data_IF_289266250574
#
_entry.id   IF_289266250574
#
_cell.length_a   1.000
_cell.length_b   1.000
_cell.length_c   1.000
_cell.angle_alpha   90.00
_cell.angle_beta   90.00
_cell.angle_gamma   90.00
#
_symmetry.space_group_name_H-M   'P 1'
#
loop_
_entity.id
_entity.type
_entity.pdbx_description
1 polymer ?
#
# COMPACT_ATOMS: atom_id res chain seq x y z
N UNK A 1 13.70 -20.72 -3.74
CA UNK A 1 13.07 -19.65 -4.15
C UNK A 1 12.21 -20.22 -5.70
N UNK A 2 11.27 -19.88 -6.22
CA UNK A 2 10.79 -20.33 -7.85
C UNK A 2 11.23 -19.62 -8.92
N UNK A 3 11.98 -20.14 -9.43
CA UNK A 3 12.77 -18.92 -10.64
C UNK A 3 11.49 -18.41 -11.19
N UNK A 4 11.84 -17.02 -11.28
CA UNK A 4 10.72 -15.89 -11.79
C UNK A 4 9.53 -15.34 -10.88
N UNK A 5 9.61 -15.81 -9.57
CA UNK A 5 8.30 -15.51 -8.52
C UNK A 5 9.35 -14.43 -7.64
N UNK A 6 9.31 -13.33 -7.37
CA UNK A 6 9.95 -12.26 -6.51
C UNK A 6 8.60 -11.64 -5.64
N UNK A 7 7.68 -12.76 -5.43
CA UNK A 7 6.64 -11.63 -4.84
C UNK A 7 6.88 -12.00 -3.40
N UNK A 8 6.83 -10.77 -2.39
CA UNK A 8 6.80 -10.44 -1.23
C UNK A 8 5.00 -10.83 -0.53
N UNK A 9 5.57 -11.48 0.27
CA UNK A 9 4.01 -12.29 0.61
C UNK A 9 4.20 -11.82 2.58
N UNK A 10 2.60 -11.11 2.76
CA UNK A 10 2.25 -10.81 4.05
C UNK A 10 1.04 -10.78 4.18
N UNK A 11 0.56 -10.18 5.49
CA UNK A 11 -0.63 -9.86 5.67
C UNK A 11 -1.47 -8.01 5.73
N UNK A 12 -2.38 -8.00 5.55
CA UNK A 12 -3.14 -6.68 5.58
C UNK A 12 -3.32 -6.26 7.32
N UNK A 13 -2.54 -5.94 7.29
CA UNK A 13 -1.97 -5.43 8.92
C UNK A 13 -1.02 -6.29 10.06
N UNK A 14 -0.74 -6.28 10.86
CA UNK A 14 -0.08 -6.97 11.91
C UNK A 14 -1.19 -6.91 13.12
N UNK A 15 -2.39 -6.01 13.23
CA UNK A 15 -2.87 -6.21 14.74
C UNK A 15 -3.51 -7.53 14.73
N UNK A 16 -3.79 -7.79 16.11
CA UNK A 16 -3.63 -9.33 16.00
C UNK A 16 -2.85 -10.48 15.59
N UNK A 17 -1.62 -10.07 15.29
CA UNK A 17 -0.69 -11.05 15.52
C UNK A 17 -0.51 -11.64 16.39
N UNK A 18 -0.29 -12.77 16.73
CA UNK A 18 0.14 -13.16 18.62
C UNK A 18 1.55 -12.45 18.73
N UNK A 19 1.97 -11.46 19.47
CA UNK A 19 3.44 -10.85 19.87
C UNK A 19 3.66 -9.22 18.99
N UNK A 20 2.59 -8.96 18.74
CA UNK A 20 2.57 -8.13 17.86
C UNK A 20 3.21 -7.79 16.78
N UNK A 21 4.22 -6.71 16.36
CA UNK A 21 5.36 -6.26 14.95
C UNK A 21 6.34 -7.13 15.07
N UNK A 22 6.84 -6.95 16.51
CA UNK A 22 8.23 -7.73 16.89
C UNK A 22 8.03 -9.26 16.17
N UNK A 23 7.20 -9.80 16.52
CA UNK A 23 6.85 -11.30 16.32
C UNK A 23 6.44 -11.24 14.63
N UNK A 24 5.64 -10.58 14.27
CA UNK A 24 4.99 -10.34 12.78
C UNK A 24 6.20 -10.16 11.73
N UNK A 25 7.39 -9.57 12.20
CA UNK A 25 8.87 -9.33 11.35
C UNK A 25 9.29 -10.55 10.93
N UNK A 26 9.30 -11.20 12.15
CA UNK A 26 9.86 -12.66 11.77
C UNK A 26 9.16 -13.91 10.82
N UNK A 27 7.59 -13.56 10.89
CA UNK A 27 6.92 -14.74 9.94
C UNK A 27 6.84 -13.86 8.72
N UNK A 28 7.18 -12.93 8.55
CA UNK A 28 6.28 -12.29 7.24
C UNK A 28 7.46 -10.83 6.54
N UNK A 29 7.70 -11.06 5.47
CA UNK A 29 9.05 -9.79 5.02
C UNK A 29 8.37 -8.86 4.32
N UNK A 30 6.88 -8.59 4.97
CA UNK A 30 6.02 -7.18 3.91
C UNK A 30 4.70 -7.29 5.07
N UNK A 31 4.31 -6.14 4.88
CA UNK A 31 2.79 -6.10 6.02
C UNK A 31 2.34 -4.60 5.25
N UNK A 32 1.14 -5.21 4.91
CA UNK A 32 0.19 -3.53 4.51
C UNK A 32 -0.50 -2.74 5.60
N UNK A 33 0.01 -1.84 5.81
CA UNK A 33 -0.67 -0.62 6.68
C UNK A 33 -1.92 -0.27 5.97
N UNK A 34 -3.12 -0.28 6.96
CA UNK A 34 -3.95 0.82 6.60
C UNK A 34 -4.23 2.00 7.06
N UNK A 35 -3.65 2.84 6.13
CA UNK A 35 -3.52 4.78 6.30
C UNK A 35 -4.92 5.05 5.73
N UNK A 36 -5.99 4.30 5.61
CA UNK A 36 -7.60 4.76 4.70
C UNK A 36 -8.09 6.04 6.35
N UNK A 37 -7.97 5.77 7.25
CA UNK A 37 -8.88 6.83 7.95
C UNK A 37 -7.53 7.92 8.70
N UNK A 38 -6.28 7.09 8.90
CA UNK A 38 -5.20 7.97 9.47
C UNK A 38 -3.97 7.87 9.03
N UNK A 39 -3.30 8.89 8.44
CA UNK A 39 -1.81 8.68 7.98
C UNK A 39 -1.12 8.07 9.07
N UNK A 40 -0.29 7.22 8.85
CA UNK A 40 0.59 6.84 10.41
C UNK A 40 1.23 8.10 10.78
N UNK A 41 1.59 8.50 12.18
CA UNK A 41 2.47 9.39 12.23
C UNK A 41 4.19 9.08 11.93
N UNK A 42 4.69 10.22 12.26
CA UNK A 42 6.75 10.07 12.28
C UNK A 42 7.18 9.31 13.34
N UNK A 43 6.58 9.37 14.33
CA UNK A 43 6.96 8.41 15.08
C UNK A 43 6.62 7.05 15.19
N UNK A 44 5.80 6.57 15.21
CA UNK A 44 5.21 5.20 14.93
C UNK A 44 6.27 5.21 13.69
N UNK A 45 6.10 5.77 11.98
CA UNK A 45 7.06 5.16 10.82
C UNK A 45 8.38 4.89 11.41
N UNK A 46 9.21 5.97 11.97
CA UNK A 46 10.78 5.68 12.65
C UNK A 46 10.48 4.44 13.21
N UNK A 47 9.56 4.21 14.10
CA UNK A 47 9.98 3.01 15.04
C UNK A 47 9.41 1.46 14.12
N UNK A 48 8.71 1.63 13.32
CA UNK A 48 8.14 0.16 12.72
C UNK A 48 9.72 0.54 12.00
N UNK A 49 9.86 1.12 11.21
CA UNK A 49 11.14 1.24 10.39
C UNK A 49 12.33 1.08 10.96
N UNK A 50 12.87 1.24 11.88
CA UNK A 50 13.79 0.89 13.55
C UNK A 50 13.74 -0.85 13.63
N UNK A 51 12.68 -1.43 13.61
CA UNK A 51 12.21 -2.57 13.74
C UNK A 51 12.24 -3.71 12.82
N UNK A 52 12.26 -3.03 11.64
CA UNK A 52 12.18 -3.95 10.79
C UNK A 52 13.35 -4.42 10.35
N UNK A 53 13.72 -5.90 9.83
CA UNK A 53 15.02 -6.14 9.54
C UNK A 53 15.48 -5.90 7.96
N UNK A 54 16.36 -5.85 7.55
CA UNK A 54 16.69 -5.08 6.49
C UNK A 54 16.22 -6.18 5.46
N UNK A 55 15.65 -5.61 4.38
CA UNK A 55 14.86 -6.11 3.20
C UNK A 55 13.59 -6.38 3.76
N UNK A 56 12.71 -5.86 4.30
CA UNK A 56 11.60 -5.70 4.79
C UNK A 56 11.13 -4.45 4.21
N UNK A 57 9.82 -4.72 4.07
CA UNK A 57 8.65 -3.44 2.88
C UNK A 57 7.42 -3.66 3.51
N UNK A 58 7.31 -2.38 3.98
CA UNK A 58 6.16 -1.42 4.24
C UNK A 58 4.78 -0.65 3.03
N UNK A 59 4.11 -1.51 2.59
CA UNK A 59 2.91 -0.77 2.11
C UNK A 59 1.89 -0.05 2.66
N UNK A 60 0.95 0.59 2.43
CA UNK A 60 -0.09 1.15 2.62
C UNK A 60 -1.21 1.67 1.71
N UNK A 61 -2.77 1.42 2.35
CA UNK A 61 -4.08 1.73 1.63
C UNK A 61 -3.94 3.01 2.30
N UNK A 62 -4.09 4.19 1.44
CA UNK A 62 -4.97 5.11 1.68
C UNK A 62 -5.40 5.62 0.75
N UNK A 63 -6.29 7.36 0.70
CA UNK A 63 -6.84 7.70 2.27
C UNK A 63 -8.16 7.96 1.68
N UNK A 64 -8.83 7.94 2.54
CA UNK A 64 -10.57 8.71 2.55
C UNK A 64 -10.37 10.20 2.32
N UNK A 65 -9.30 10.81 2.58
CA UNK A 65 -10.07 12.00 1.62
C UNK A 65 -9.51 12.81 0.83
N UNK A 66 -8.63 11.71 -0.33
CA UNK A 66 -8.31 11.93 -1.90
C UNK A 66 -10.02 11.59 -2.59
N UNK A 67 -9.81 12.82 -2.99
CA UNK A 67 -11.37 13.45 -3.51
C UNK A 67 -11.01 12.89 -4.76
N UNK A 68 -9.86 12.99 -5.49
CA UNK A 68 -9.70 12.76 -7.03
C UNK A 68 -9.76 13.95 -8.13
N UNK A 69 -9.65 15.34 -7.15
CA UNK A 69 -9.89 16.55 -8.24
C UNK A 69 -8.57 17.50 -8.10
N UNK A 70 -8.35 18.01 -8.97
CA UNK A 70 -6.98 18.61 -8.95
C UNK A 70 -7.22 20.01 -8.54
N UNK A 71 -7.46 20.09 -6.82
CA UNK A 71 -7.41 21.40 -6.61
C UNK A 71 -5.78 21.27 -5.50
N UNK A 72 -5.84 22.75 -4.53
CA UNK A 72 -5.04 23.23 -4.23
C UNK A 72 -5.41 21.94 -2.67
N UNK A 73 -6.41 21.28 -1.96
CA UNK A 73 -6.73 20.49 -1.03
C UNK A 73 -5.86 19.40 -1.03
N UNK A 74 -6.33 18.87 -2.60
CA UNK A 74 -5.59 17.27 -2.99
C UNK A 74 -4.67 17.54 -3.30
N UNK A 75 -3.61 18.40 -4.02
CA UNK A 75 -2.10 18.46 -3.00
C UNK A 75 -1.85 18.43 -2.19
N UNK A 76 -2.62 19.15 -0.87
CA UNK A 76 -2.25 18.85 0.74
C UNK A 76 -2.53 17.73 1.11
N UNK A 77 -3.38 16.87 0.63
CA UNK A 77 -3.36 15.83 0.90
C UNK A 77 -2.39 14.42 0.72
N UNK A 78 -2.37 14.71 -0.67
CA UNK A 78 -1.15 14.08 -1.72
C UNK A 78 0.42 14.12 -1.14
N UNK A 79 0.76 15.33 -0.78
CA UNK A 79 1.98 15.71 -0.43
C UNK A 79 2.21 14.88 1.12
N UNK A 80 1.20 14.83 1.71
CA UNK A 80 1.38 14.70 3.25
C UNK A 80 1.13 13.36 3.22
N UNK A 81 0.26 12.38 2.49
CA UNK A 81 0.31 11.06 2.21
C UNK A 81 1.74 10.47 1.58
N UNK A 82 2.27 11.33 0.41
CA UNK A 82 3.56 11.03 -0.08
C UNK A 82 4.85 11.26 0.94
N UNK A 83 4.88 11.98 1.49
CA UNK A 83 5.74 12.52 2.17
C UNK A 83 6.32 11.71 3.47
N UNK A 84 5.04 11.06 4.10
CA UNK A 84 4.85 10.23 5.30
C UNK A 84 5.12 8.75 4.73
N UNK A 85 4.52 8.58 3.74
CA UNK A 85 5.13 7.02 2.88
C UNK A 85 6.68 7.13 2.86
N UNK A 86 7.25 7.87 2.41
CA UNK A 86 8.51 8.40 1.81
C UNK A 86 9.63 7.78 3.00
N UNK A 87 9.42 8.36 4.27
CA UNK A 87 9.41 8.05 5.62
C UNK A 87 9.90 6.81 5.55
N UNK A 88 9.60 5.99 5.27
CA UNK A 88 10.04 4.23 4.98
C UNK A 88 11.59 4.17 4.83
N UNK A 89 11.81 5.15 3.16
CA UNK A 89 13.46 5.04 2.85
C UNK A 89 13.29 3.77 2.74
N UNK A 90 13.92 3.21 1.93
CA UNK A 90 14.42 1.91 1.00
C UNK A 90 13.42 0.22 1.97
N UNK A 91 12.64 0.54 2.72
CA UNK A 91 11.81 -0.19 3.51
C UNK A 91 10.44 0.28 3.00
N UNK A 92 10.22 0.96 2.24
CA UNK A 92 8.88 1.35 1.76
C UNK A 92 8.49 0.04 0.49
N UNK A 93 7.46 -0.32 0.52
CA UNK A 93 7.21 -1.05 -0.44
C UNK A 93 5.95 -0.38 -1.40
N UNK A 94 4.88 0.10 -2.00
CA UNK A 94 3.88 0.41 -2.58
C UNK A 94 2.29 0.98 -1.72
N UNK A 95 1.98 2.16 -2.24
CA UNK A 95 0.94 2.60 -1.67
C UNK A 95 0.00 2.14 -2.19
N UNK A 96 -1.13 2.04 -2.12
CA UNK A 96 -2.13 1.58 -2.65
C UNK A 96 -3.49 2.19 -2.55
N UNK A 97 -3.50 2.72 -3.86
CA UNK A 97 -5.08 3.95 -3.59
C UNK A 97 -6.08 3.64 -4.59
N UNK A 98 -7.25 4.10 -3.92
CA UNK A 98 -8.62 3.45 -4.36
C UNK A 98 -9.53 4.26 -5.18
N UNK A 99 -9.32 3.92 -6.00
CA UNK A 99 -10.13 4.99 -7.03
C UNK A 99 -11.66 4.75 -7.03
N UNK A 100 -12.38 5.61 -7.17
CA UNK A 100 -14.11 5.77 -6.81
C UNK A 100 -14.89 5.12 -8.13
N UNK A 101 -15.50 4.27 -7.74
CA UNK A 101 -16.75 3.36 -9.16
C UNK A 101 -16.68 4.32 -10.05
N UNK A 102 -17.28 5.35 -9.64
CA UNK A 102 -17.78 6.88 -10.42
C UNK A 102 -16.95 7.50 -10.96
N UNK A 103 -15.45 7.47 -10.60
CA UNK A 103 -14.71 8.26 -11.25
C UNK A 103 -14.74 8.20 -13.00
N UNK A 104 -14.41 8.96 -13.91
CA UNK A 104 -14.37 8.43 -15.13
C UNK A 104 -13.08 9.26 -15.87
N UNK A 105 -12.84 8.63 -16.63
CA UNK A 105 -11.42 8.41 -17.69
C UNK A 105 -10.96 10.31 -17.57
N UNK A 106 -11.71 10.77 -18.40
CA UNK A 106 -11.29 12.20 -18.25
C UNK A 106 -11.00 13.01 -16.56
N UNK A 107 -11.83 12.58 -16.20
CA UNK A 107 -11.55 13.13 -14.46
C UNK A 107 -10.10 12.65 -13.85
N UNK A 108 -9.83 11.56 -14.43
CA UNK A 108 -8.17 10.30 -13.80
C UNK A 108 -7.56 11.37 -14.67
N UNK A 109 -7.77 11.70 -15.78
CA UNK A 109 -6.58 12.07 -16.84
C UNK A 109 -6.49 13.72 -16.31
N UNK A 110 -7.20 14.60 -15.69
CA UNK A 110 -6.91 15.60 -15.05
C UNK A 110 -6.51 15.53 -13.69
N UNK A 111 -6.72 14.42 -13.06
CA UNK A 111 -5.88 13.75 -11.77
C UNK A 111 -4.36 13.96 -11.68
N UNK A 112 -4.56 13.04 -12.61
CA UNK A 112 -2.71 12.66 -12.67
C UNK A 112 -1.67 13.14 -12.81
N UNK A 113 -2.09 14.38 -13.29
CA UNK A 113 -0.60 15.55 -13.60
C UNK A 113 -0.81 16.10 -12.13
N UNK A 114 -1.45 15.75 -11.37
CA UNK A 114 -1.44 16.62 -10.29
C UNK A 114 -0.41 15.67 -9.20
N UNK A 115 -0.92 14.31 -9.39
CA UNK A 115 -0.24 13.03 -8.66
C UNK A 115 1.50 13.55 -9.03
N UNK A 116 1.81 13.66 -10.19
CA UNK A 116 3.06 13.17 -11.30
C UNK A 116 3.63 14.70 -10.63
N UNK A 117 3.24 15.32 -10.12
CA UNK A 117 3.76 16.84 -9.76
C UNK A 117 4.31 16.71 -8.59
N UNK A 118 2.95 16.20 -7.66
CA UNK A 118 4.01 15.69 -6.30
C UNK A 118 4.82 14.75 -5.92
N UNK A 119 5.31 13.86 -7.05
CA UNK A 119 5.84 12.46 -6.95
C UNK A 119 7.22 13.29 -7.42
N UNK A 120 7.11 14.40 -8.74
CA UNK A 120 8.58 14.65 -9.13
C UNK A 120 8.99 16.19 -7.58
N UNK A 121 8.11 16.76 -7.53
CA UNK A 121 8.62 17.18 -6.06
C UNK A 121 9.06 16.91 -4.47
N UNK A 122 8.33 15.64 -4.69
CA UNK A 122 9.25 14.55 -3.36
C UNK A 122 10.02 13.77 -3.84
N UNK A 123 10.57 13.39 -4.79
CA UNK A 123 10.60 12.13 -5.29
C UNK A 123 9.71 11.00 -4.99
N UNK A 124 9.43 10.06 -6.11
CA UNK A 124 8.91 9.20 -6.49
C UNK A 124 8.67 7.86 -5.45
N UNK A 125 7.53 7.86 -5.44
CA UNK A 125 7.21 5.86 -4.93
C UNK A 125 6.22 5.55 -5.41
N UNK A 126 6.87 4.16 -5.10
CA UNK A 126 5.69 3.38 -6.19
C UNK A 126 3.83 3.19 -5.73
N UNK A 127 3.47 3.20 -6.86
CA UNK A 127 1.75 3.17 -6.05
C UNK A 127 1.24 2.24 -7.13
N UNK A 128 0.31 1.49 -6.81
CA UNK A 128 -0.68 0.37 -7.06
C UNK A 128 -1.93 1.17 -6.84
N UNK A 129 -2.93 0.87 -7.84
CA UNK A 129 -3.76 1.42 -7.90
C UNK A 129 -5.18 0.32 -8.08
N UNK A 130 -6.12 0.68 -7.04
CA UNK A 130 -6.91 -0.30 -7.74
C UNK A 130 -8.37 0.35 -7.92
N UNK A 131 -8.61 0.22 -9.24
CA UNK A 131 -9.50 0.71 -10.07
C UNK A 131 -10.24 -0.21 -10.99
N UNK A 132 -11.84 0.78 -10.80
CA UNK A 132 -12.69 0.58 -11.48
C UNK A 132 -12.02 -0.34 -13.59
N UNK A 133 -13.01 -1.07 -14.11
CA UNK A 133 -12.45 -1.75 -15.55
C UNK A 133 -12.62 -0.80 -16.25
N UNK A 134 -13.20 0.36 -16.36
CA UNK A 134 -13.27 1.56 -17.58
C UNK A 134 -11.84 2.36 -17.50
N UNK A 135 -11.09 2.29 -15.79
CA UNK A 135 -10.10 3.20 -15.68
C UNK A 135 -8.80 2.33 -16.12
N UNK A 136 -8.96 1.13 -16.06
CA UNK A 136 -7.45 0.39 -16.46
C UNK A 136 -6.88 0.73 -17.73
N UNK A 137 -7.10 0.74 -18.70
CA UNK A 137 -6.53 0.89 -20.26
C UNK A 137 -5.63 2.17 -20.00
N UNK A 138 -6.61 3.15 -19.65
CA UNK A 138 -5.83 4.34 -19.31
C UNK A 138 -4.69 4.20 -18.39
N UNK A 139 -4.58 3.40 -17.49
CA UNK A 139 -3.78 3.44 -16.08
C UNK A 139 -2.14 2.33 -17.05
N UNK A 140 -2.79 1.47 -17.65
CA UNK A 140 -2.03 0.36 -18.15
C UNK A 140 -0.93 1.11 -19.45
N UNK A 141 -1.87 2.13 -20.08
CA UNK A 141 -0.96 2.99 -21.26
C UNK A 141 -0.17 3.73 -20.21
N UNK A 142 0.02 4.21 -19.22
CA UNK A 142 0.79 5.08 -18.22
C UNK A 142 1.69 4.10 -17.59
N UNK A 143 2.11 2.70 -17.75
CA UNK A 143 2.73 1.97 -16.74
C UNK A 143 2.66 1.88 -15.33
N UNK A 144 1.50 2.25 -15.20
CA UNK A 144 1.36 2.37 -13.40
C UNK A 144 0.84 0.51 -13.16
N UNK A 145 1.49 0.44 -11.89
CA UNK A 145 0.81 -0.63 -11.25
C UNK A 145 -0.97 -0.74 -11.22
N UNK A 146 -1.18 -1.66 -11.62
CA UNK A 146 -2.86 -2.09 -11.31
C UNK A 146 -2.87 -3.38 -9.69
N UNK A 147 -3.90 -3.07 -9.38
CA UNK A 147 -4.57 -4.37 -8.64
C UNK A 147 -4.22 -5.28 -9.20
N UNK A 148 -4.18 -6.68 -8.54
CA UNK A 148 -4.31 -7.86 -9.61
C UNK A 148 -4.08 -8.32 -10.80
N UNK A 149 -2.96 -7.28 -11.44
CA UNK A 149 -2.85 -6.96 -12.77
C UNK A 149 -1.40 -7.68 -12.97
N UNK A 150 -1.75 -8.55 -14.26
CA UNK A 150 -0.78 -9.16 -14.17
C UNK A 150 0.65 -9.30 -15.67
N UNK A 151 0.44 -7.09 -16.05
CA UNK A 151 1.39 -6.51 -16.05
C UNK A 151 0.98 -5.22 -15.23
N UNK A 152 2.47 -4.07 -15.25
CA UNK A 152 2.99 -3.50 -15.29
C UNK A 152 4.20 -3.15 -14.29
N UNK A 153 4.82 -2.07 -13.90
CA UNK A 153 6.48 -1.90 -13.12
C UNK A 153 6.24 -3.02 -11.97
N UNK A 154 5.07 -3.10 -11.56
CA UNK A 154 5.18 -4.49 -9.95
C UNK A 154 4.03 -4.70 -10.01
N UNK A 155 3.57 -6.41 -9.29
CA UNK A 155 2.15 -6.60 -9.27
C UNK A 155 1.94 -6.42 -7.61
N UNK A 156 0.59 -6.49 -7.65
CA UNK A 156 0.16 -5.93 -6.29
C UNK A 156 -1.18 -7.15 -6.08
N UNK A 157 -1.63 -7.64 -5.17
CA UNK A 157 -1.78 -9.30 -5.32
C UNK A 157 -2.71 -8.90 -3.64
N UNK A 158 -4.18 -9.22 -3.65
CA UNK A 158 -4.98 -9.48 -2.74
C UNK A 158 -5.53 -11.05 -2.66
N UNK A 159 -5.18 -11.34 -1.41
CA UNK A 159 -5.47 -12.98 -1.46
C UNK A 159 -5.85 -13.64 -2.54
N UNK A 160 -4.16 -14.00 -3.24
CA UNK A 160 -3.71 -14.80 -4.95
C UNK A 160 -3.87 -16.11 -4.30
N UNK A 161 -4.31 -16.88 -4.64
CA UNK A 161 -4.81 -18.27 -4.88
C UNK A 161 -2.88 -18.84 -4.91
N UNK A 162 -2.49 -18.53 -6.45
CA UNK A 162 -1.52 -18.57 -6.09
C UNK A 162 -0.41 -17.43 -6.82
N UNK A 163 0.69 -17.20 -6.70
CA UNK A 163 1.31 -16.01 -7.22
C UNK A 163 2.24 -16.27 -8.13
N UNK A 164 1.86 -15.02 -9.70
CA UNK A 164 2.13 -15.33 -10.95
C UNK A 164 3.48 -15.44 -10.48
N UNK A 165 4.47 -15.45 -11.82
CA UNK A 165 5.66 -15.55 -11.61
C UNK A 165 6.01 -14.04 -11.69
N UNK A 166 6.89 -13.13 -11.42
CA UNK A 166 7.22 -11.68 -11.43
C UNK A 166 7.28 -10.88 -9.73
N UNK A 167 7.51 -9.81 -10.00
CA UNK A 167 8.36 -9.11 -8.62
C UNK A 167 6.85 -7.87 -7.98
N UNK A 168 6.96 -8.50 -6.66
CA UNK A 168 5.95 -7.63 -6.22
C UNK A 168 5.69 -7.72 -4.82
N UNK A 169 4.29 -7.79 -4.56
CA UNK A 169 3.56 -8.08 -3.19
C UNK A 169 2.04 -8.51 -3.32
N UNK A 170 1.92 -9.39 -2.19
CA UNK A 170 0.32 -10.17 -2.28
C UNK A 170 0.18 -10.36 -0.31
N UNK A 171 -0.71 -9.50 -0.12
CA UNK A 171 -1.04 -9.34 0.76
C UNK A 171 -2.76 -10.20 1.04
N UNK A 172 -2.70 -10.86 2.53
CA UNK A 172 -3.52 -11.82 3.15
C UNK A 172 -3.86 -11.26 4.07
N UNK A 173 -6.10 -11.23 3.90
CA UNK A 173 -6.64 -11.32 5.02
C UNK A 173 -5.93 -11.59 6.05
N UNK A 174 -5.64 -10.80 7.46
CA UNK A 174 -5.67 -11.74 8.62
C UNK A 174 -6.92 -12.99 8.98
N UNK A 175 -7.90 -13.03 9.09
CA UNK A 175 -8.71 -13.77 9.01
C UNK A 175 -8.48 -15.24 7.95
N UNK A 176 -7.88 -15.28 7.03
CA UNK A 176 -7.23 -16.34 6.27
C UNK A 176 -6.65 -17.01 6.71
N UNK A 177 -5.29 -16.45 7.29
CA UNK A 177 -4.12 -17.36 7.98
C UNK A 177 -4.71 -17.40 9.54
N UNK A 178 -5.27 -16.53 10.08
CA UNK A 178 -5.99 -16.91 11.69
C UNK A 178 -7.45 -16.80 11.99
N UNK A 179 -8.34 -17.87 11.48
CA UNK A 179 -9.55 -18.01 11.17
C UNK A 179 -9.97 -18.27 12.79
N UNK A 180 -9.24 -18.42 13.59
CA UNK A 180 -9.88 -18.73 15.35
C UNK A 180 -8.39 -17.29 15.47
N UNK A 181 -8.63 -15.93 15.61
CA UNK A 181 -7.37 -15.23 16.21
C UNK A 181 -7.66 -14.77 17.63
N UNK A 182 -6.75 -15.09 18.34
CA UNK A 182 -6.52 -14.68 19.81
C UNK A 182 -7.59 -13.68 20.49
N UNK A 183 -7.77 -13.49 21.80
CA UNK A 183 -8.64 -12.16 22.15
C UNK A 183 -7.75 -11.11 21.18
N UNK A 184 -8.91 -9.98 21.09
CA UNK A 184 -8.10 -8.60 20.22
C UNK A 184 -7.02 -7.76 20.87
N UNK A 185 -5.87 -7.18 19.82
CA UNK A 185 -5.13 -6.47 20.53
C UNK A 185 -5.54 -5.39 21.04
N UNK A 186 -4.78 -4.96 22.21
CA UNK A 186 -4.81 -3.55 23.12
C UNK A 186 -5.29 -2.35 22.25
N UNK A 187 -5.97 -1.24 22.66
CA UNK A 187 -6.06 0.26 21.95
C UNK A 187 -4.63 0.69 21.18
N UNK A 188 -3.85 0.24 21.97
CA UNK A 188 -2.74 0.76 21.71
C UNK A 188 -2.13 0.44 20.09
N UNK A 189 -2.35 -0.94 20.16
CA UNK A 189 -1.77 -1.91 18.76
C UNK A 189 -2.61 -1.13 17.68
N UNK A 190 -3.60 -0.67 17.74
CA UNK A 190 -4.68 -0.35 16.80
C UNK A 190 -4.35 0.86 16.25
N UNK A 191 -4.23 1.41 16.39
CA UNK A 191 -2.76 2.45 16.20
C UNK A 191 -2.79 2.61 15.08
N UNK A 192 -1.32 2.14 15.82
CA UNK A 192 -0.12 1.57 14.54
C UNK A 192 -0.39 0.98 13.01
N UNK A 193 -1.42 0.57 13.10
CA UNK A 193 -1.74 -0.30 11.58
C UNK A 193 -3.19 0.54 10.88
N UNK A 194 -3.25 1.87 10.85
CA UNK A 194 -4.27 3.34 10.40
C UNK A 194 -3.10 3.88 9.62
#
# INVERSE_FOLDING_TARGET
>A
MRPGSEILVGLRGYRGFPGGFKAYRKAFPTVELSWWHRVGDVGTISRLRALAPEGFRFSAVGHKHLTFRPTGEERRVLRRLLRRFRLFGPKAGALRLLLPEDLSPEALEAWLPLLEAVQNELGPVPIAFQAPAPLKPLLLERGVALMKAEAGPFLYLLDPERPPPGKGYAYFAPERVFPNPPPGPTLGEEVEGR
#
